data_IF_133278960467
#
_entry.id   IF_133278960467
#
_cell.length_a   1.000
_cell.length_b   1.000
_cell.length_c   1.000
_cell.angle_alpha   90.00
_cell.angle_beta   90.00
_cell.angle_gamma   90.00
#
_symmetry.space_group_name_H-M   'P 1'
#
loop_
_entity.id
_entity.type
_entity.pdbx_description
1 polymer ?
#
# COMPACT_ATOMS: atom_id res chain seq x y z
N UNK A 1 -4.40 -13.55 -6.96
CA UNK A 1 -5.68 -13.11 -7.79
C UNK A 1 -5.51 -11.52 -8.39
N UNK A 2 -6.29 -10.46 -9.15
CA UNK A 2 -6.44 -9.76 -9.70
C UNK A 2 -7.52 -9.31 -9.13
N UNK A 3 -7.36 -7.93 -8.53
CA UNK A 3 -8.55 -7.23 -7.50
C UNK A 3 -9.26 -6.43 -8.62
N UNK A 4 -10.75 -6.40 -8.63
CA UNK A 4 -11.56 -6.09 -9.61
C UNK A 4 -11.84 -4.34 -8.93
N UNK A 5 -12.31 -3.58 -9.70
CA UNK A 5 -12.68 -2.28 -9.92
C UNK A 5 -13.34 -1.67 -8.07
N UNK A 6 -14.91 -2.47 -8.18
CA UNK A 6 -15.84 -2.45 -7.72
C UNK A 6 -14.87 -3.19 -6.11
N UNK A 7 -14.37 -4.09 -6.10
CA UNK A 7 -12.89 -4.51 -4.85
C UNK A 7 -12.62 -3.50 -3.93
N UNK A 8 -11.61 -2.62 -5.20
CA UNK A 8 -11.18 -1.22 -4.85
C UNK A 8 -11.72 -0.43 -4.11
N UNK A 9 -12.72 0.07 -4.97
CA UNK A 9 -13.36 1.18 -4.50
C UNK A 9 -14.49 0.90 -3.51
N UNK A 10 -14.81 -0.55 -3.17
CA UNK A 10 -15.51 -0.37 -1.87
C UNK A 10 -14.11 0.09 -0.53
N UNK A 11 -13.20 -0.01 -0.50
CA UNK A 11 -12.42 -0.01 0.37
C UNK A 11 -12.06 1.37 0.58
N UNK A 12 -11.96 2.19 -0.65
CA UNK A 12 -11.66 3.35 -0.95
C UNK A 12 -12.90 4.00 -0.54
N UNK A 13 -14.14 4.02 -0.79
CA UNK A 13 -15.62 4.43 -0.22
C UNK A 13 -15.70 4.08 1.05
N UNK A 14 -15.19 3.26 1.97
CA UNK A 14 -15.51 3.51 2.96
C UNK A 14 -14.27 3.90 3.96
N UNK A 15 -13.08 3.77 3.25
CA UNK A 15 -11.93 5.10 3.79
C UNK A 15 -12.63 6.26 4.01
N UNK A 16 -13.06 6.88 2.85
CA UNK A 16 -13.31 8.37 2.53
C UNK A 16 -14.87 8.53 4.07
N UNK A 17 -15.39 7.11 3.96
CA UNK A 17 -16.34 7.94 4.75
C UNK A 17 -16.16 7.78 5.96
N UNK A 18 -15.30 7.41 6.73
CA UNK A 18 -14.45 7.14 7.98
C UNK A 18 -13.33 8.03 8.17
N UNK A 19 -12.82 8.79 7.37
CA UNK A 19 -12.14 9.98 7.71
C UNK A 19 -12.54 11.36 8.18
N UNK A 20 -13.52 10.83 8.15
CA UNK A 20 -14.30 12.07 9.20
C UNK A 20 -14.19 11.59 11.30
N UNK A 21 -13.51 10.27 11.16
CA UNK A 21 -13.38 9.80 12.77
C UNK A 21 -11.38 10.19 12.56
N UNK A 22 -11.55 11.36 13.59
CA UNK A 22 -10.41 11.66 13.88
C UNK A 22 -9.02 10.54 14.35
N UNK A 23 -9.38 9.59 14.64
CA UNK A 23 -8.39 8.09 14.93
C UNK A 23 -8.26 7.35 13.59
N UNK A 24 -9.18 7.48 12.86
CA UNK A 24 -9.05 6.49 11.38
C UNK A 24 -7.94 6.25 10.92
N UNK A 25 -7.57 7.06 10.61
CA UNK A 25 -5.91 7.32 9.82
C UNK A 25 -4.81 6.55 10.96
N UNK A 26 -4.93 7.19 12.35
CA UNK A 26 -3.94 6.45 13.53
C UNK A 26 -4.04 4.90 13.43
N UNK A 27 -5.05 4.49 13.61
CA UNK A 27 -5.80 2.81 13.80
C UNK A 27 -5.30 2.33 12.77
N UNK A 28 -5.51 2.36 11.52
CA UNK A 28 -4.91 2.12 10.16
C UNK A 28 -3.78 2.14 10.04
N UNK A 29 -2.98 3.00 10.25
CA UNK A 29 -1.39 2.56 10.52
C UNK A 29 -0.68 2.35 11.80
N UNK A 30 -1.11 2.34 12.47
CA UNK A 30 -0.91 1.46 13.76
C UNK A 30 -0.66 -0.06 13.51
N UNK A 31 -2.11 -0.14 12.86
CA UNK A 31 -2.44 -1.59 12.76
C UNK A 31 -1.75 -2.23 11.45
N UNK A 32 -1.39 -1.30 10.77
CA UNK A 32 -0.29 -1.97 9.75
C UNK A 32 0.99 -2.15 9.99
N UNK A 33 1.71 -0.65 10.46
CA UNK A 33 3.36 -1.31 11.36
C UNK A 33 3.00 -2.58 12.30
N UNK A 34 1.99 -2.35 12.98
CA UNK A 34 2.44 -4.00 14.30
C UNK A 34 2.32 -5.28 13.19
N UNK A 35 1.41 -5.36 11.92
CA UNK A 35 1.23 -6.67 11.14
C UNK A 35 2.13 -6.86 9.98
N UNK A 36 3.29 -5.59 9.94
CA UNK A 36 3.86 -5.54 8.70
C UNK A 36 5.04 -4.91 9.12
N UNK A 37 5.82 -5.18 10.46
CA UNK A 37 7.06 -4.60 10.95
C UNK A 37 8.24 -4.03 9.77
N UNK A 38 8.51 -4.86 9.35
CA UNK A 38 9.42 -5.04 8.18
C UNK A 38 9.55 -3.88 6.97
N UNK A 39 7.94 -3.42 6.48
CA UNK A 39 7.49 -3.00 5.63
C UNK A 39 7.63 -1.20 6.09
N UNK A 40 7.31 -1.18 7.61
CA UNK A 40 7.45 0.10 8.21
C UNK A 40 8.67 0.38 8.18
N UNK A 41 9.55 -0.22 8.62
CA UNK A 41 10.96 -0.27 9.02
C UNK A 41 11.85 0.35 7.42
N UNK A 42 11.24 -0.41 6.58
CA UNK A 42 11.77 -0.20 4.75
C UNK A 42 11.01 1.33 4.67
N UNK A 43 9.75 1.35 4.86
CA UNK A 43 9.23 2.88 4.24
C UNK A 43 9.93 3.54 5.19
N UNK A 44 10.51 3.20 6.54
CA UNK A 44 11.08 4.77 7.32
C UNK A 44 12.28 5.35 6.74
N UNK A 45 13.23 3.65 6.21
CA UNK A 45 14.58 4.28 5.39
C UNK A 45 14.59 4.86 4.12
N UNK A 46 13.78 5.46 3.85
CA UNK A 46 13.20 6.19 2.87
C UNK A 46 12.72 7.54 3.39
N UNK A 47 12.81 8.17 4.62
CA UNK A 47 12.41 9.70 4.95
C UNK A 47 12.61 10.63 4.35
N UNK A 48 14.27 10.86 4.11
CA UNK A 48 14.60 11.91 3.92
C UNK A 48 13.88 11.95 1.87
N UNK A 49 13.61 10.88 1.73
CA UNK A 49 13.29 11.12 -0.07
C UNK A 49 11.54 11.29 0.16
N UNK A 50 10.91 11.13 0.87
CA UNK A 50 9.82 11.18 1.11
C UNK A 50 9.17 12.41 1.74
N UNK A 51 9.83 13.12 2.11
CA UNK A 51 9.79 14.48 2.59
C UNK A 51 9.87 14.66 4.41
N UNK A 52 10.12 13.56 4.44
CA UNK A 52 10.14 13.55 6.25
C UNK A 52 9.02 12.92 6.92
N UNK A 53 9.03 12.76 8.51
CA UNK A 53 7.78 11.89 8.91
C UNK A 53 6.68 11.73 8.66
N UNK A 54 6.11 13.28 8.44
CA UNK A 54 4.34 13.14 7.93
C UNK A 54 4.21 12.16 6.45
N UNK A 55 5.44 12.79 5.80
CA UNK A 55 4.92 11.89 4.54
C UNK A 55 5.28 10.45 4.93
N UNK A 56 6.15 9.94 5.60
CA UNK A 56 5.93 8.15 5.87
C UNK A 56 4.70 7.99 6.45
N UNK A 57 3.36 8.69 7.26
CA UNK A 57 2.62 8.59 7.91
C UNK A 57 1.49 8.23 6.59
N UNK A 58 1.42 8.96 5.84
CA UNK A 58 1.05 8.94 4.73
C UNK A 58 0.65 7.80 3.86
N UNK A 59 1.87 7.18 3.56
CA UNK A 59 2.98 6.38 2.78
C UNK A 59 2.51 5.25 3.07
N UNK A 60 2.15 5.11 4.58
CA UNK A 60 1.68 3.78 5.41
C UNK A 60 0.74 3.64 4.98
N UNK A 61 -0.24 4.91 5.80
CA UNK A 61 -1.99 4.55 5.19
C UNK A 61 -2.19 4.25 4.08
N UNK A 62 -1.63 4.72 3.16
CA UNK A 62 -2.39 4.18 1.27
C UNK A 62 -1.70 2.26 1.15
N UNK A 63 -0.22 2.55 2.09
CA UNK A 63 -0.04 0.70 2.05
C UNK A 63 -1.11 0.26 2.69
N UNK A 64 -1.50 0.29 3.88
CA UNK A 64 -2.59 -0.58 4.50
C UNK A 64 -4.25 -0.23 4.11
N UNK A 65 -4.52 0.65 2.96
CA UNK A 65 -5.61 0.39 1.91
C UNK A 65 -5.31 -0.50 1.45
N UNK A 66 -3.80 -0.31 0.52
CA UNK A 66 -3.68 -1.92 -0.68
C UNK A 66 -3.82 -2.68 0.29
N UNK A 67 -3.43 -3.10 1.12
CA UNK A 67 -3.55 -4.36 2.06
C UNK A 67 -4.67 -4.89 2.33
N UNK A 68 -6.10 -3.87 2.74
CA UNK A 68 -7.26 -4.12 2.65
C UNK A 68 -8.04 -4.54 1.81
N UNK A 69 -7.23 -4.19 0.40
CA UNK A 69 -8.00 -4.40 -0.40
C UNK A 69 -7.95 -5.46 -0.69
N UNK A 70 -6.80 -6.20 -1.22
CA UNK A 70 -6.77 -7.82 -0.81
C UNK A 70 -7.40 -8.99 -0.07
N UNK A 71 -7.35 -8.16 1.36
CA UNK A 71 -8.17 -8.83 3.15
C UNK A 71 -9.59 -9.03 2.23
N UNK A 72 -10.07 -7.94 2.07
CA UNK A 72 -11.41 -7.98 1.86
C UNK A 72 -11.77 -8.83 0.33
N UNK A 73 -11.04 -8.87 -0.31
CA UNK A 73 -11.27 -10.10 -1.24
C UNK A 73 -10.74 -11.31 -1.23
N UNK A 74 -10.47 -11.61 0.27
CA UNK A 74 -10.45 -12.90 0.45
C UNK A 74 -8.83 -13.41 0.93
N UNK A 75 -7.72 -12.48 0.44
CA UNK A 75 -6.54 -12.83 0.43
C UNK A 75 -6.31 -12.82 2.16
N UNK A 76 -5.32 -13.70 2.55
CA UNK A 76 -4.37 -13.90 4.24
C UNK A 76 -3.40 -13.21 3.83
N UNK A 77 -3.06 -12.05 4.53
CA UNK A 77 -1.48 -11.62 4.35
C UNK A 77 -0.73 -12.39 5.12
N UNK A 78 0.31 -12.74 4.74
CA UNK A 78 1.42 -12.89 5.80
C UNK A 78 2.16 -11.57 5.92
N UNK A 79 2.94 -11.65 7.29
CA UNK A 79 4.20 -10.26 7.34
C UNK A 79 5.02 -10.25 5.92
N UNK A 80 5.04 -9.20 5.67
CA UNK A 80 6.28 -9.59 4.30
C UNK A 80 7.84 -9.33 4.94
N UNK A 81 8.78 -10.14 4.37
CA UNK A 81 10.08 -10.20 4.80
C UNK A 81 10.67 -9.01 3.67
N UNK A 82 12.35 -8.88 4.30
CA UNK A 82 13.10 -7.56 3.02
C UNK A 82 13.15 -8.71 1.46
N UNK A 83 13.26 -9.82 2.22
CA UNK A 83 14.00 -10.54 0.68
C UNK A 83 11.98 -10.70 -0.16
N UNK A 84 11.11 -10.29 -0.10
CA UNK A 84 9.67 -10.01 -0.47
C UNK A 84 9.66 -8.68 -0.74
N UNK A 85 10.32 -7.81 0.00
CA UNK A 85 10.62 -6.16 -0.89
C UNK A 85 11.73 -6.29 -1.82
N UNK A 86 12.66 -6.74 -1.23
CA UNK A 86 13.66 -6.68 -2.90
C UNK A 86 13.14 -7.59 -4.07
N UNK A 87 12.51 -8.00 -3.89
CA UNK A 87 11.96 -9.07 -5.21
C UNK A 87 10.85 -7.99 -6.10
N UNK A 88 10.19 -7.41 -5.13
CA UNK A 88 9.26 -6.27 -5.37
C UNK A 88 9.84 -4.92 -5.91
N UNK A 89 11.21 -4.91 -6.03
CA UNK A 89 12.01 -4.03 -5.99
C UNK A 89 12.87 -3.66 -7.76
N UNK A 90 12.87 -4.77 -7.94
CA UNK A 90 13.09 -4.70 -9.46
C UNK A 90 12.24 -3.87 -10.59
N UNK A 91 13.13 -3.28 -11.31
CA UNK A 91 13.05 -2.68 -12.21
C UNK A 91 11.84 -1.51 -12.06
N UNK A 92 10.75 -0.82 -12.83
CA UNK A 92 9.42 -0.09 -12.96
C UNK A 92 8.14 -0.83 -12.47
N UNK A 93 8.46 -0.24 -10.81
CA UNK A 93 7.02 -0.48 -10.15
C UNK A 93 5.85 -0.01 -10.68
N UNK A 94 5.21 1.04 -11.00
CA UNK A 94 4.21 1.84 -11.65
C UNK A 94 4.05 0.82 -12.79
N UNK A 95 4.99 0.71 -13.41
CA UNK A 95 4.31 -0.15 -14.48
C UNK A 95 4.11 -1.72 -14.34
N UNK A 96 4.93 -2.38 -13.40
CA UNK A 96 4.57 -3.64 -12.99
C UNK A 96 3.31 -3.74 -12.48
N UNK A 97 3.15 -2.74 -11.78
CA UNK A 97 1.45 -2.98 -10.89
C UNK A 97 0.54 -2.43 -11.97
N UNK A 98 0.59 -1.72 -13.04
CA UNK A 98 -0.47 -2.03 -14.10
C UNK A 98 -0.75 -2.87 -14.53
N UNK A 99 0.43 -4.05 -14.96
CA UNK A 99 0.30 -5.05 -15.55
C UNK A 99 -0.70 -6.27 -14.35
N UNK A 100 0.28 -6.50 -13.34
CA UNK A 100 -0.34 -7.05 -12.74
C UNK A 100 -1.39 -6.84 -11.90
N UNK A 101 -2.01 -5.62 -11.20
CA UNK A 101 -3.12 -5.04 -10.56
C UNK A 101 -3.67 -3.47 -11.59
N UNK A 102 -4.02 -3.74 -12.33
CA UNK A 102 -4.36 -2.22 -13.15
C UNK A 102 -5.27 -1.30 -12.27
N UNK A 103 -6.35 -1.68 -11.51
CA UNK A 103 -6.94 -1.11 -10.66
C UNK A 103 -6.28 -0.67 -9.06
N UNK A 104 -5.47 -1.20 -8.87
CA UNK A 104 -4.81 -0.45 -7.69
C UNK A 104 -3.71 0.62 -7.93
N UNK A 105 -3.23 0.35 -9.52
CA UNK A 105 -2.40 1.33 -10.02
C UNK A 105 -3.10 2.36 -10.06
N UNK A 106 -4.63 2.42 -10.97
CA UNK A 106 -5.49 3.50 -10.88
C UNK A 106 -5.75 4.40 -9.92
N UNK A 107 -5.98 3.46 -8.94
CA UNK A 107 -6.01 4.47 -7.35
C UNK A 107 -4.81 4.61 -6.79
N UNK A 108 -4.14 4.73 -7.18
CA UNK A 108 -2.65 5.12 -6.55
C UNK A 108 -2.04 6.49 -7.47
N UNK A 109 -2.70 6.03 -9.09
CA UNK A 109 -2.36 7.37 -9.85
C UNK A 109 -3.50 8.63 -9.35
N UNK A 110 -5.21 8.31 -8.94
CA UNK A 110 -5.80 8.80 -8.69
C UNK A 110 -5.84 9.35 -7.20
N UNK A 111 -4.99 9.16 -6.63
CA UNK A 111 -4.72 9.36 -5.00
C UNK A 111 -3.26 9.65 -4.61
N UNK A 112 -2.31 9.64 -5.07
CA UNK A 112 -1.04 9.72 -4.66
C UNK A 112 -0.31 11.11 -5.73
N UNK A 113 -0.21 12.00 -5.41
CA UNK A 113 0.25 12.98 -6.87
C UNK A 113 1.98 12.72 -6.87
N UNK A 114 2.76 12.78 -6.11
CA UNK A 114 4.21 12.57 -5.81
C UNK A 114 4.20 11.21 -6.35
N UNK A 115 5.15 11.49 -7.53
CA UNK A 115 5.96 10.25 -8.23
C UNK A 115 6.43 9.06 -6.98
N UNK A 116 7.19 9.86 -6.42
CA UNK A 116 8.52 8.42 -5.10
C UNK A 116 7.55 7.84 -4.41
N UNK A 117 6.50 8.77 -3.78
CA UNK A 117 5.08 7.90 -2.95
C UNK A 117 5.16 6.88 -3.50
N UNK A 118 4.63 7.50 -5.47
CA UNK A 118 3.29 6.35 -5.78
C UNK A 118 4.06 5.15 -5.86
N UNK A 119 6.10 4.98 -6.41
CA UNK A 119 6.61 4.04 -6.76
C UNK A 119 7.05 3.17 -5.81
N UNK A 120 6.81 4.05 -4.38
CA UNK A 120 6.90 3.12 -3.10
C UNK A 120 6.08 2.05 -2.79
N UNK A 121 4.75 2.86 -2.90
CA UNK A 121 3.35 2.16 -2.56
C UNK A 121 3.30 0.97 -3.63
N UNK A 122 3.67 1.37 -4.67
CA UNK A 122 3.51 0.29 -5.76
C UNK A 122 4.43 -1.11 -6.15
N UNK A 123 5.40 -0.22 -5.26
CA UNK A 123 6.61 -1.56 -4.70
C UNK A 123 6.26 -2.76 -3.59
N UNK A 124 5.48 -1.97 -2.48
CA UNK A 124 4.90 -2.36 -1.39
C UNK A 124 3.68 -3.30 -1.90
N UNK A 125 2.76 -2.37 -3.24
CA UNK A 125 1.67 -3.69 -3.72
C UNK A 125 2.02 -4.54 -4.43
N UNK A 126 3.04 -4.59 -4.96
CA UNK A 126 3.56 -5.77 -6.41
C UNK A 126 4.13 -6.86 -4.96
N UNK A 127 4.26 -6.51 -3.73
CA UNK A 127 5.29 -7.68 -2.41
C UNK A 127 4.25 -8.14 -2.48
N UNK A 128 3.14 -7.19 -1.69
CA UNK A 128 1.60 -8.06 -1.43
C UNK A 128 1.11 -9.38 -2.36
N UNK A 129 1.25 -8.55 -3.24
CA UNK A 129 0.64 -9.26 -5.32
C UNK A 129 1.29 -10.73 -4.85
N UNK A 130 2.51 -10.50 -4.89
CA UNK A 130 3.51 -11.52 -5.37
C UNK A 130 3.25 -13.14 -3.74
N UNK A 131 2.98 -12.64 -3.00
CA UNK A 131 2.75 -13.59 -1.82
C UNK A 131 1.17 -13.63 -1.25
N UNK A 132 0.38 -13.32 -2.21
CA UNK A 132 -0.97 -13.69 -2.21
C UNK A 132 -1.22 -14.40 -3.04
N UNK A 133 -1.89 -15.40 -2.77
CA UNK A 133 -2.89 -17.22 -3.47
C UNK A 133 -3.41 -16.40 -4.65
#
# INVERSE_FOLDING_TARGET
MKLTKDQVMAVVTEASQKMSDPNYSAVMVGGFVQSQTPVAQFISAHESDLGGAEAIINVIFHCALVATCFQKAGSRLRELSYEDLDAAARGDSLKRLDEAQPMVHEFLAANIEHEETRKLVALIALAIDQIVP
#
